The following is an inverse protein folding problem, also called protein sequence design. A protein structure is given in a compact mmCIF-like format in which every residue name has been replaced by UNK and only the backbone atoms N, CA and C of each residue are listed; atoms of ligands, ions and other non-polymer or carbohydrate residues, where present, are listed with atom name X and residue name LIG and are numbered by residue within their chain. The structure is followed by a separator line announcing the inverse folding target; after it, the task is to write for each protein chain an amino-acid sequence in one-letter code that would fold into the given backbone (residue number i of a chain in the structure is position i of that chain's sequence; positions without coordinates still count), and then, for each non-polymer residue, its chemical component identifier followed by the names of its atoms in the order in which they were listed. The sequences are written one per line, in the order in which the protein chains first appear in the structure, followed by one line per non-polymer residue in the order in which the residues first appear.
data_IF_555441814574
#
_entry.id   IF_555441814574
#
_cell.length_a   1.000
_cell.length_b   1.000
_cell.length_c   1.000
_cell.angle_alpha   90.00
_cell.angle_beta   90.00
_cell.angle_gamma   90.00
#
_symmetry.space_group_name_H-M   'P 1'
#
loop_
_entity.id
_entity.type
_entity.pdbx_description
1 polymer ?
#
# COMPACT_ATOMS: atom_id res chain seq x y z
N UNK A 1 18.18 -6.37 -7.24
CA UNK A 1 17.06 -6.58 -6.47
C UNK A 1 16.21 -5.04 -6.54
N UNK A 2 14.90 -5.57 -6.91
CA UNK A 2 13.97 -4.16 -6.44
C UNK A 2 13.54 -4.81 -5.21
N UNK A 3 12.80 -3.59 -3.90
CA UNK A 3 13.01 -3.43 -2.68
C UNK A 3 11.26 -2.87 -2.77
N UNK A 4 10.52 -4.15 -2.40
CA UNK A 4 9.02 -3.08 -2.79
C UNK A 4 8.64 -2.88 -0.72
N UNK A 5 8.39 -1.61 -0.59
CA UNK A 5 8.08 -0.92 0.50
C UNK A 5 6.59 -0.69 0.75
N UNK A 6 6.43 -0.95 2.06
CA UNK A 6 4.31 -0.93 2.12
C UNK A 6 4.23 0.70 2.07
N UNK A 7 3.72 1.23 1.06
CA UNK A 7 2.63 2.39 1.09
C UNK A 7 2.13 2.75 2.50
N UNK A 8 2.78 3.95 3.27
CA UNK A 8 2.64 4.19 4.53
C UNK A 8 1.13 5.03 4.47
N UNK A 9 0.63 5.69 3.13
CA UNK A 9 -0.36 6.56 2.93
C UNK A 9 -1.54 5.08 3.33
N UNK A 10 -1.71 4.10 2.80
CA UNK A 10 -2.78 3.47 2.91
C UNK A 10 -2.67 1.85 3.38
N UNK A 11 -1.43 2.00 4.05
CA UNK A 11 -0.71 1.27 5.11
C UNK A 11 -0.58 -0.25 4.34
N UNK A 12 -0.48 -0.54 2.77
CA UNK A 12 -0.85 -1.40 1.92
C UNK A 12 -1.86 -2.07 1.69
N UNK A 13 -3.30 -1.25 1.59
CA UNK A 13 -4.16 -1.82 1.32
C UNK A 13 -4.49 -1.20 -0.42
N UNK A 14 -3.26 -0.45 -0.99
CA UNK A 14 -3.40 0.16 -1.90
C UNK A 14 -5.40 1.00 -1.91
N UNK A 15 -5.38 1.19 -0.77
CA UNK A 15 -7.03 2.28 -0.87
C UNK A 15 -6.82 3.31 0.31
N UNK A 16 -7.98 4.27 -0.30
CA UNK A 16 -8.28 5.49 0.61
C UNK A 16 -9.60 5.56 0.61
N UNK A 17 -10.19 5.35 1.83
CA UNK A 17 -11.72 4.97 1.92
C UNK A 17 -12.28 6.48 2.96
N UNK A 18 -13.07 6.98 1.72
CA UNK A 18 -13.93 7.93 2.29
C UNK A 18 -15.30 7.55 2.46
N UNK A 19 -16.14 8.63 3.54
CA UNK A 19 -17.60 8.28 3.44
C UNK A 19 -18.42 9.32 3.00
N UNK A 20 -19.20 9.09 1.84
CA UNK A 20 -20.15 9.92 1.28
C UNK A 20 -21.65 10.36 1.63
N UNK A 21 -22.28 11.35 1.96
CA UNK A 21 -24.17 11.03 1.92
C UNK A 21 -23.93 11.24 0.46
N UNK A 22 -25.50 10.47 0.83
CA UNK A 22 -26.18 10.96 -0.46
C UNK A 22 -28.07 11.39 0.21
N UNK A 23 -28.39 12.08 -0.71
CA UNK A 23 -29.89 12.42 -0.87
C UNK A 23 -30.80 12.00 -2.21
N UNK A 24 -31.62 11.31 -1.54
CA UNK A 24 -32.63 11.15 -3.09
C UNK A 24 -33.95 11.03 -2.89
N UNK A 25 -34.86 10.96 -3.51
CA UNK A 25 -36.47 10.98 -3.33
C UNK A 25 -37.30 10.13 -2.41
N UNK A 26 -36.31 8.78 -2.15
CA UNK A 26 -36.18 7.84 -1.41
C UNK A 26 -35.56 7.87 -0.12
N UNK A 27 -34.82 8.46 0.59
CA UNK A 27 -34.60 8.92 1.47
C UNK A 27 -32.82 9.33 1.42
N UNK A 28 -32.35 9.34 2.60
CA UNK A 28 -30.73 9.88 3.16
C UNK A 28 -30.18 8.05 3.45
N UNK A 29 -28.89 8.57 3.03
CA UNK A 29 -27.89 7.23 3.33
C UNK A 29 -26.47 7.80 2.88
N UNK A 30 -25.77 6.70 3.51
CA UNK A 30 -24.22 6.92 3.40
C UNK A 30 -23.82 5.85 2.70
N UNK A 31 -22.72 6.11 2.35
CA UNK A 31 -21.79 4.89 1.33
C UNK A 31 -20.30 4.85 1.54
N UNK A 32 -19.62 3.78 1.73
CA UNK A 32 -18.05 3.97 2.00
C UNK A 32 -17.71 3.94 0.68
N UNK A 33 -16.96 4.76 0.31
CA UNK A 33 -16.21 4.64 -1.13
C UNK A 33 -14.60 4.73 -1.24
N UNK A 34 -14.30 3.15 -1.55
CA UNK A 34 -12.72 3.01 -1.83
C UNK A 34 -12.46 3.46 -3.10
N UNK A 35 -11.22 4.56 -2.75
CA UNK A 35 -10.81 5.26 -4.67
C UNK A 35 -9.29 4.45 -4.34
N UNK A 36 -8.49 4.59 -5.13
CA UNK A 36 -6.98 4.07 -5.23
C UNK A 36 -5.95 4.99 -4.61
N UNK A 37 -5.71 4.14 -3.62
CA UNK A 37 -4.37 5.48 -3.31
C UNK A 37 -3.42 5.66 -4.52
N UNK A 38 -3.66 7.49 -3.83
CA UNK A 38 -2.60 7.96 -5.59
C UNK A 38 -0.96 7.78 -5.32
N UNK A 39 -0.40 7.94 -4.48
CA UNK A 39 0.94 7.91 -3.55
C UNK A 39 1.05 6.53 -4.09
N UNK A 40 0.86 5.30 -3.86
CA UNK A 40 1.04 4.12 -4.93
C UNK A 40 0.17 3.73 -5.95
N UNK A 41 -0.60 4.52 -6.45
CA UNK A 41 -0.87 4.27 -8.07
C UNK A 41 -1.95 3.10 -7.43
N UNK A 42 -2.29 2.41 -6.24
CA UNK A 42 -3.28 1.49 -5.94
C UNK A 42 -2.89 -0.27 -5.84
N UNK A 43 -1.20 0.48 -5.73
CA UNK A 43 -0.51 -1.60 -5.61
C UNK A 43 -0.23 -2.05 -3.96
N UNK A 44 -0.71 -0.49 -3.23
CA UNK A 44 -0.37 -0.66 -1.80
C UNK A 44 1.26 -1.14 -1.56
N UNK A 45 2.25 -0.47 -2.32
CA UNK A 45 3.57 -0.86 -2.57
C UNK A 45 4.43 0.63 -3.06
N UNK A 46 5.39 1.37 -2.39
CA UNK A 46 6.41 1.60 -3.19
C UNK A 46 7.48 1.15 -3.91
N UNK A 47 7.69 0.92 -5.32
CA UNK A 47 9.32 0.73 -5.40
C UNK A 47 10.38 1.35 -5.37
N UNK A 48 11.44 0.96 -4.50
CA UNK A 48 12.64 1.70 -4.31
C UNK A 48 13.56 0.63 -5.14
N UNK A 49 14.36 1.86 -5.71
CA UNK A 49 15.47 1.80 -6.43
C UNK A 49 16.89 2.01 -5.77
N UNK A 50 17.77 0.88 -5.61
CA UNK A 50 19.39 1.04 -5.09
C UNK A 50 19.18 0.46 -3.73
N UNK A 51 18.43 -0.44 -3.70
CA UNK A 51 18.54 -1.24 -2.40
C UNK A 51 18.95 -2.31 -2.84
N UNK A 52 20.35 -2.81 -2.36
CA UNK A 52 20.67 -4.26 -2.42
C UNK A 52 21.17 -4.56 -0.53
N UNK A 53 20.36 -5.74 -0.67
CA UNK A 53 20.53 -6.66 0.11
C UNK A 53 22.13 -7.30 0.34
N UNK A 54 23.10 -6.58 1.72
CA UNK A 54 24.00 -7.35 1.97
C UNK A 54 24.32 -8.70 1.78
N UNK A 55 25.14 -9.31 0.88
CA UNK A 55 25.50 -10.39 0.76
C UNK A 55 25.28 -11.71 2.09
N UNK A 56 24.46 -12.58 2.24
CA UNK A 56 24.60 -13.61 3.20
C UNK A 56 26.00 -13.79 3.54
N UNK A 57 26.09 -13.67 5.19
CA UNK A 57 27.18 -14.18 5.38
C UNK A 57 27.65 -15.80 5.09
N UNK A 58 28.69 -16.05 4.53
CA UNK A 58 29.10 -17.37 4.11
C UNK A 58 29.18 -17.99 5.33
N UNK A 59 28.70 -19.38 5.64
CA UNK A 59 28.63 -20.34 6.19
C UNK A 59 29.89 -20.88 6.61
N UNK A 60 30.76 -20.01 7.36
CA UNK A 60 32.40 -20.36 7.52
C UNK A 60 32.02 -22.29 8.33
N UNK A 61 32.63 -22.87 8.12
CA UNK A 61 32.41 -24.42 8.58
C UNK A 61 33.30 -23.72 9.66
N UNK A 62 33.04 -24.21 10.69
CA UNK A 62 33.09 -24.30 12.35
C UNK A 62 33.91 -25.50 12.35
N UNK A 63 35.64 -24.77 13.02
CA UNK A 63 37.13 -25.69 12.82
C UNK A 63 36.45 -26.75 14.44
#
# INVERSE_FOLDING_TARGET
MDVAIVCQSCQGSGLRVGVVGYAGGDGVGEMVVPRRCADCTGSGRLLTTGWTAPPEPADTPRP
#
